data_IF_548961804846
#
_entry.id   IF_548961804846
#
_cell.length_a   1.000
_cell.length_b   1.000
_cell.length_c   1.000
_cell.angle_alpha   90.00
_cell.angle_beta   90.00
_cell.angle_gamma   90.00
#
_symmetry.space_group_name_H-M   'P 1'
#
loop_
_entity.id
_entity.type
_entity.pdbx_description
1 polymer ?
#
# COMPACT_ATOMS: atom_id res chain seq x y z
N UNK A 1 -8.28 -16.06 5.89
CA UNK A 1 -8.22 -16.03 7.04
C UNK A 1 -6.84 -14.69 7.40
N UNK A 2 -6.08 -14.64 6.88
CA UNK A 2 -4.88 -13.34 7.12
C UNK A 2 -5.69 -12.11 6.74
N UNK A 3 -7.12 -11.44 6.23
CA UNK A 3 -7.72 -10.84 5.63
C UNK A 3 -8.52 -10.34 7.47
N UNK A 4 -9.47 -11.59 7.50
CA UNK A 4 -9.93 -11.10 8.92
C UNK A 4 -9.05 -10.64 9.97
N UNK A 5 -8.22 -11.27 9.95
CA UNK A 5 -7.46 -11.11 11.64
C UNK A 5 -6.41 -9.63 11.25
N UNK A 6 -6.12 -9.27 10.18
CA UNK A 6 -5.48 -8.32 10.21
C UNK A 6 -6.26 -6.99 10.16
N UNK A 7 -7.68 -6.85 9.36
CA UNK A 7 -8.48 -5.65 9.35
C UNK A 7 -9.33 -5.58 11.07
N UNK A 8 -9.42 -6.77 11.51
CA UNK A 8 -9.64 -6.44 13.16
C UNK A 8 -8.76 -5.95 13.87
N UNK A 9 -7.48 -6.62 13.53
CA UNK A 9 -6.72 -5.97 15.01
C UNK A 9 -6.33 -4.62 14.33
N UNK A 10 -6.15 -3.93 13.19
CA UNK A 10 -6.11 -2.83 12.41
C UNK A 10 -7.16 -1.71 13.02
N UNK A 11 -8.41 -2.45 12.58
CA UNK A 11 -9.33 -1.20 12.62
C UNK A 11 -9.65 -1.14 15.03
N UNK A 12 -9.47 -2.00 15.55
CA UNK A 12 -9.58 -2.31 16.96
C UNK A 12 -8.57 -1.77 17.58
N UNK A 13 -7.24 -1.78 17.21
CA UNK A 13 -5.94 -1.31 18.17
C UNK A 13 -5.49 -0.21 17.78
N UNK A 14 -4.90 -0.61 15.87
CA UNK A 14 -4.01 0.22 15.42
C UNK A 14 -4.46 1.68 15.40
N UNK A 15 -5.79 1.76 14.99
CA UNK A 15 -6.30 2.67 14.33
C UNK A 15 -7.10 3.65 15.64
N UNK A 16 -7.17 2.87 16.72
CA UNK A 16 -7.27 3.64 17.91
C UNK A 16 -6.05 4.07 18.98
N UNK A 17 -4.72 3.46 18.18
CA UNK A 17 -3.87 4.43 18.69
C UNK A 17 -3.20 5.64 17.68
N UNK A 18 -3.88 6.70 18.49
CA UNK A 18 -3.77 8.04 18.05
C UNK A 18 -3.29 9.14 18.78
N UNK A 19 -2.12 9.84 18.35
CA UNK A 19 -1.99 10.91 19.39
C UNK A 19 -1.69 12.15 18.69
N UNK A 20 -3.40 13.25 18.99
CA UNK A 20 -3.46 14.70 18.79
C UNK A 20 -3.70 14.23 17.61
N UNK A 21 -4.69 12.89 16.82
CA UNK A 21 -5.05 13.25 15.04
C UNK A 21 -4.00 12.61 14.34
N UNK A 22 -2.62 12.12 14.43
CA UNK A 22 -1.56 11.37 13.62
C UNK A 22 -1.40 10.12 14.66
N UNK A 23 -1.87 9.28 13.81
CA UNK A 23 -1.33 8.23 13.51
C UNK A 23 -0.44 7.28 13.49
N UNK A 24 0.13 6.04 13.68
CA UNK A 24 1.18 5.61 13.27
C UNK A 24 2.33 5.35 13.70
N UNK A 25 3.88 4.73 13.42
CA UNK A 25 5.05 4.57 13.78
C UNK A 25 5.72 5.72 14.38
N UNK A 26 5.16 7.65 13.87
CA UNK A 26 5.70 8.56 14.32
C UNK A 26 4.98 9.02 15.89
N UNK A 27 3.87 8.66 15.57
CA UNK A 27 2.76 9.47 16.42
C UNK A 27 3.00 8.12 17.71
N UNK A 28 3.42 7.20 17.66
CA UNK A 28 3.65 5.99 18.62
C UNK A 28 4.69 6.00 19.48
N UNK A 29 5.67 6.64 18.69
CA UNK A 29 7.11 6.75 19.44
C UNK A 29 7.21 8.03 19.70
N UNK A 30 6.76 9.13 19.53
CA UNK A 30 6.54 10.08 20.12
C UNK A 30 5.85 10.19 21.21
N UNK A 31 5.07 9.13 21.37
CA UNK A 31 3.78 8.81 23.20
C UNK A 31 4.72 8.21 23.72
N UNK A 32 5.27 6.91 23.56
CA UNK A 32 6.08 6.19 24.03
C UNK A 32 7.12 6.75 24.77
N UNK A 33 8.23 7.63 23.89
CA UNK A 33 8.75 8.88 24.20
C UNK A 33 8.67 9.70 25.46
N UNK A 34 7.09 9.97 25.51
CA UNK A 34 6.69 10.70 27.10
C UNK A 34 6.17 10.08 27.97
N UNK A 35 6.07 8.41 27.91
CA UNK A 35 5.60 8.11 28.53
C UNK A 35 7.07 7.06 29.04
N UNK A 36 8.05 7.33 28.80
CA UNK A 36 9.41 6.85 29.05
C UNK A 36 10.04 8.00 30.00
N UNK A 37 10.09 9.00 29.49
CA UNK A 37 10.32 10.02 30.05
C UNK A 37 11.45 10.15 31.66
N UNK A 38 10.71 9.16 32.23
CA UNK A 38 11.01 8.87 34.02
C UNK A 38 12.02 7.93 34.23
N UNK A 39 12.31 6.94 33.12
CA UNK A 39 13.30 5.97 32.88
C UNK A 39 13.98 6.14 31.85
N UNK A 40 15.43 6.51 32.51
CA UNK A 40 16.53 7.02 30.98
C UNK A 40 16.87 5.97 30.30
N UNK A 41 17.03 5.09 30.81
CA UNK A 41 16.99 3.88 29.87
C UNK A 41 16.26 3.53 29.08
N UNK A 42 14.96 3.45 29.65
CA UNK A 42 13.87 2.73 28.80
C UNK A 42 13.73 4.20 27.26
N UNK A 43 13.66 5.29 27.98
CA UNK A 43 13.67 6.45 26.62
C UNK A 43 14.29 6.27 25.52
N UNK A 44 15.96 5.61 26.12
CA UNK A 44 17.16 5.76 25.10
C UNK A 44 16.71 4.64 23.88
N UNK A 45 15.71 3.09 24.41
CA UNK A 45 15.60 2.55 24.01
C UNK A 45 14.36 2.66 23.13
N UNK A 46 13.25 3.33 23.62
CA UNK A 46 12.33 4.09 22.82
C UNK A 46 12.29 5.17 21.49
N UNK A 47 13.72 5.86 21.48
CA UNK A 47 14.22 6.41 20.27
C UNK A 47 14.77 5.63 19.34
N UNK A 48 15.78 4.76 19.90
CA UNK A 48 16.18 4.35 18.73
C UNK A 48 15.12 3.46 18.65
N UNK A 49 14.10 2.40 18.72
CA UNK A 49 13.43 1.50 18.13
C UNK A 49 12.49 2.36 17.40
N UNK A 50 12.09 3.54 18.02
CA UNK A 50 10.91 4.74 16.39
C UNK A 50 11.83 5.14 15.62
N UNK A 51 13.08 5.08 15.83
CA UNK A 51 14.27 5.81 14.66
C UNK A 51 14.27 4.73 13.42
N UNK A 52 14.16 2.99 14.19
CA UNK A 52 14.47 2.09 13.26
C UNK A 52 13.15 1.83 12.78
N UNK A 53 11.80 2.08 13.33
CA UNK A 53 10.40 2.22 12.56
C UNK A 53 10.02 3.49 11.73
N UNK A 54 10.65 4.37 12.12
CA UNK A 54 10.56 5.68 10.99
C UNK A 54 11.76 4.78 9.42
N UNK A 55 12.68 4.61 10.15
CA UNK A 55 13.74 4.14 8.33
C UNK A 55 12.79 2.77 7.89
N UNK A 56 11.96 1.92 8.31
CA UNK A 56 11.45 1.35 7.73
C UNK A 56 10.45 1.58 6.91
N UNK A 57 9.69 2.78 7.42
CA UNK A 57 8.58 3.11 7.42
C UNK A 57 8.89 3.85 5.94
N UNK A 58 10.15 4.56 5.77
CA UNK A 58 10.63 5.53 4.94
C UNK A 58 10.91 4.81 3.49
N UNK A 59 11.85 3.16 3.79
CA UNK A 59 11.72 2.87 3.21
C UNK A 59 10.84 1.85 2.23
N UNK A 60 9.95 1.50 3.19
CA UNK A 60 8.76 1.00 2.51
C UNK A 60 7.83 1.76 1.42
N UNK A 61 7.87 3.18 2.23
CA UNK A 61 7.39 4.10 1.27
C UNK A 61 7.64 4.20 0.06
N UNK A 62 9.13 4.16 -0.16
CA UNK A 62 9.74 4.45 -1.04
C UNK A 62 10.27 3.11 -2.02
N UNK A 63 9.77 2.36 -1.66
CA UNK A 63 10.09 0.70 -2.34
C UNK A 63 8.67 0.41 -3.28
N UNK A 64 7.42 0.71 -2.52
CA UNK A 64 6.41 -0.14 -2.66
C UNK A 64 5.69 1.19 -3.96
N UNK A 65 6.16 2.23 -4.34
CA UNK A 65 6.00 3.44 -5.55
C UNK A 65 6.65 2.36 -7.10
N UNK A 66 8.32 2.61 -6.48
CA UNK A 66 9.30 1.64 -7.59
C UNK A 66 8.21 0.25 -7.85
N UNK A 67 8.16 -0.95 -6.89
CA UNK A 67 8.06 -1.91 -7.46
C UNK A 67 6.62 -1.69 -8.58
N UNK A 68 5.29 -1.39 -7.77
CA UNK A 68 4.68 -0.86 -8.60
C UNK A 68 4.51 -0.75 -9.59
N UNK A 69 5.53 0.36 -10.01
CA UNK A 69 5.38 0.98 -11.36
C UNK A 69 6.09 0.00 -12.25
N UNK A 70 7.30 -0.34 -11.74
CA UNK A 70 8.11 -1.07 -12.32
C UNK A 70 7.26 -2.50 -13.33
N UNK A 71 6.28 -3.34 -11.83
CA UNK A 71 5.95 -4.59 -12.12
C UNK A 71 4.69 -4.00 -13.23
N UNK A 72 4.12 -3.26 -12.92
CA UNK A 72 3.00 -2.91 -14.28
C UNK A 72 3.73 -2.11 -15.50
N UNK A 73 4.79 -1.94 -15.40
CA UNK A 73 5.48 -1.31 -16.97
C UNK A 73 6.33 -3.34 -17.94
N UNK A 74 6.72 -4.11 -16.83
CA UNK A 74 6.90 -5.23 -16.60
C UNK A 74 5.77 -6.47 -17.64
N UNK A 75 4.44 -5.96 -16.73
CA UNK A 75 3.23 -6.70 -17.34
C UNK A 75 2.77 -6.16 -18.62
N UNK A 76 3.26 -5.13 -19.35
CA UNK A 76 3.35 -4.50 -20.65
C UNK A 76 4.08 -5.31 -21.41
N UNK A 77 5.25 -5.78 -21.51
CA UNK A 77 6.36 -6.87 -22.04
C UNK A 77 5.45 -7.70 -22.73
N UNK A 78 4.42 -8.56 -21.54
CA UNK A 78 4.16 -9.95 -22.27
C UNK A 78 3.04 -9.76 -23.37
N UNK A 79 2.56 -8.26 -23.35
CA UNK A 79 1.99 -8.08 -24.67
C UNK A 79 2.56 -7.45 -25.63
N UNK A 80 3.62 -7.01 -25.95
CA UNK A 80 4.45 -6.72 -26.54
C UNK A 80 6.01 -6.44 -26.25
N UNK A 81 6.34 -7.53 -27.55
CA UNK A 81 7.43 -7.61 -28.29
C UNK A 81 8.69 -6.27 -28.07
N UNK A 82 10.01 -6.47 -27.41
CA UNK A 82 10.89 -5.57 -27.36
C UNK A 82 10.63 -4.24 -26.62
N UNK A 83 9.80 -4.55 -25.50
CA UNK A 83 10.28 -3.20 -24.31
C UNK A 83 11.46 -3.77 -23.50
N UNK A 84 11.75 -4.43 -23.27
CA UNK A 84 13.03 -5.01 -22.32
C UNK A 84 13.61 -3.93 -21.82
N UNK A 85 14.15 -3.58 -23.29
CA UNK A 85 15.30 -2.32 -23.03
C UNK A 85 14.48 -1.05 -22.25
N UNK A 86 13.33 -0.60 -22.62
CA UNK A 86 12.34 0.60 -22.29
C UNK A 86 12.04 0.56 -21.12
N UNK A 87 12.43 -0.65 -20.21
CA UNK A 87 11.21 -1.22 -18.95
C UNK A 87 11.72 -0.35 -18.04
N UNK A 88 12.64 0.26 -17.48
CA UNK A 88 13.65 0.65 -16.74
C UNK A 88 13.34 1.96 -16.87
N UNK A 89 13.91 2.88 -17.92
CA UNK A 89 13.56 4.52 -18.97
C UNK A 89 11.93 4.77 -18.34
N UNK A 90 11.35 3.72 -18.67
CA UNK A 90 9.40 4.44 -18.92
C UNK A 90 9.42 3.85 -17.20
N UNK A 91 9.69 3.08 -16.62
CA UNK A 91 9.46 3.11 -14.89
C UNK A 91 9.83 4.68 -14.49
N UNK A 92 10.76 5.20 -14.26
CA UNK A 92 11.60 6.48 -14.10
C UNK A 92 11.06 7.54 -14.50
N UNK A 93 10.52 7.68 -16.07
CA UNK A 93 9.35 8.41 -16.84
C UNK A 93 8.37 8.57 -15.99
N UNK A 94 7.30 7.35 -15.68
CA UNK A 94 6.08 7.17 -15.14
C UNK A 94 6.25 7.66 -13.43
N UNK A 95 7.40 7.41 -13.09
CA UNK A 95 7.21 8.20 -11.43
C UNK A 95 7.66 9.21 -11.22
N UNK A 96 8.49 9.75 -12.19
CA UNK A 96 9.17 11.07 -12.23
C UNK A 96 7.62 12.01 -12.36
N UNK A 97 6.76 12.05 -13.64
CA UNK A 97 5.50 12.57 -13.95
C UNK A 97 4.51 12.27 -12.83
N UNK A 98 4.21 11.15 -12.31
CA UNK A 98 3.46 11.29 -10.89
C UNK A 98 3.69 11.89 -9.78
N UNK A 99 4.81 12.07 -9.06
CA UNK A 99 5.83 12.30 -8.24
C UNK A 99 5.35 14.17 -8.76
N UNK A 100 6.08 14.61 -10.24
CA UNK A 100 5.76 15.75 -10.24
C UNK A 100 4.49 16.42 -10.01
N UNK A 101 3.19 15.79 -10.74
CA UNK A 101 1.68 15.51 -10.54
C UNK A 101 1.39 15.73 -8.59
N UNK A 102 1.77 15.13 -8.38
CA UNK A 102 1.80 14.91 -6.34
C UNK A 102 1.71 16.22 -6.23
N UNK A 103 2.99 17.15 -6.42
CA UNK A 103 3.31 18.67 -5.42
C UNK A 103 2.13 19.66 -6.14
N UNK A 104 1.19 19.31 -7.01
CA UNK A 104 -0.45 20.37 -7.01
C UNK A 104 -1.46 19.73 -5.93
N UNK A 105 -1.37 19.03 -5.15
CA UNK A 105 -2.11 18.14 -4.42
C UNK A 105 -2.78 16.91 -4.38
N UNK A 106 -2.64 16.06 -3.42
CA UNK A 106 -3.29 14.56 -3.62
C UNK A 106 -4.29 14.60 -4.18
N UNK A 107 -5.59 15.85 -3.68
CA UNK A 107 -7.03 15.56 -4.06
C UNK A 107 -7.04 15.88 -5.79
N UNK A 108 -5.90 15.97 -6.49
CA UNK A 108 -6.36 16.22 -8.09
C UNK A 108 -6.12 15.17 -8.81
N UNK A 109 -4.83 14.33 -8.13
CA UNK A 109 -4.78 12.98 -8.25
C UNK A 109 -6.01 12.12 -8.26
N UNK A 110 -6.66 12.28 -6.67
CA UNK A 110 -7.84 11.31 -6.49
C UNK A 110 -8.61 11.56 -7.30
N UNK A 111 -9.11 12.43 -7.97
CA UNK A 111 -9.98 12.73 -8.75
C UNK A 111 -9.97 12.13 -10.16
N UNK A 112 -8.37 12.02 -10.39
CA UNK A 112 -8.17 11.59 -12.06
C UNK A 112 -8.20 10.21 -11.82
N UNK A 113 -7.72 9.32 -10.76
CA UNK A 113 -7.56 8.06 -10.38
C UNK A 113 -9.03 7.44 -10.61
N UNK A 114 -9.76 8.14 -9.65
CA UNK A 114 -11.02 7.82 -9.26
C UNK A 114 -11.72 6.65 -10.57
N UNK A 115 -11.92 7.61 -11.49
CA UNK A 115 -12.76 6.94 -12.81
C UNK A 115 -11.65 5.54 -13.60
N UNK A 116 -10.53 5.91 -13.21
CA UNK A 116 -9.40 4.68 -13.74
C UNK A 116 -9.73 3.79 -12.81
N UNK A 117 -9.82 3.77 -11.70
CA UNK A 117 -9.94 2.85 -10.87
C UNK A 117 -11.52 2.21 -10.61
N UNK A 118 -12.41 2.92 -11.14
CA UNK A 118 -13.78 2.10 -11.74
C UNK A 118 -13.79 1.44 -12.71
N UNK A 119 -13.48 2.29 -13.91
CA UNK A 119 -13.23 1.23 -15.35
C UNK A 119 -12.12 -0.21 -14.72
N UNK A 120 -11.17 -0.04 -13.98
CA UNK A 120 -10.40 -0.96 -13.75
C UNK A 120 -10.93 -2.36 -12.73
N UNK A 121 -11.82 -1.64 -11.77
CA UNK A 121 -12.73 -2.86 -10.75
C UNK A 121 -13.80 -3.39 -11.70
N UNK A 122 -14.53 -2.48 -12.54
CA UNK A 122 -15.51 -3.12 -13.58
C UNK A 122 -15.30 -3.96 -14.57
N UNK A 123 -13.99 -3.64 -15.37
CA UNK A 123 -13.62 -4.71 -15.69
C UNK A 123 -12.55 -5.82 -15.25
N UNK A 124 -12.48 -6.45 -14.19
CA UNK A 124 -12.39 -7.21 -12.94
C UNK A 124 -14.04 -7.88 -13.08
N UNK A 125 -14.82 -6.75 -12.37
CA UNK A 125 -15.89 -7.58 -11.97
C UNK A 125 -16.75 -8.33 -13.07
N UNK A 126 -16.70 -7.33 -14.39
CA UNK A 126 -17.16 -8.49 -16.01
C UNK A 126 -16.30 -9.40 -15.93
N UNK A 127 -15.36 -9.75 -16.29
CA UNK A 127 -14.42 -10.82 -16.58
C UNK A 127 -14.64 -12.06 -14.99
N UNK A 128 -14.74 -10.96 -14.01
CA UNK A 128 -15.47 -12.46 -12.83
C UNK A 128 -16.20 -13.67 -12.98
N UNK A 129 -17.81 -12.26 -13.41
CA UNK A 129 -18.72 -12.64 -13.54
C UNK A 129 -18.69 -13.76 -14.94
N UNK A 130 -18.01 -13.63 -16.29
CA UNK A 130 -17.77 -14.24 -17.06
C UNK A 130 -17.20 -15.92 -16.81
N UNK A 131 -15.73 -15.93 -15.86
CA UNK A 131 -15.18 -16.66 -15.76
C UNK A 131 -16.31 -17.78 -14.95
N UNK A 132 -17.11 -17.10 -13.62
CA UNK A 132 -18.12 -17.85 -12.84
C UNK A 132 -18.92 -18.60 -13.20
N UNK A 133 -19.50 -17.99 -14.61
CA UNK A 133 -20.51 -18.60 -15.94
C UNK A 133 -19.82 -19.68 -16.42
N UNK A 134 -18.71 -19.49 -16.59
CA UNK A 134 -18.14 -20.96 -17.33
C UNK A 134 -17.88 -21.71 -16.62
N UNK A 135 -17.66 -21.69 -15.33
CA UNK A 135 -16.92 -22.35 -14.13
C UNK A 135 -17.34 -22.32 -12.78
N UNK A 136 -18.71 -22.77 -12.68
CA UNK A 136 -19.58 -22.43 -11.15
C UNK A 136 -19.27 -23.26 -10.34
N UNK A 137 -18.20 -24.23 -10.60
CA UNK A 137 -17.79 -24.87 -9.38
C UNK A 137 -16.70 -24.07 -8.64
N UNK A 138 -16.52 -22.84 -9.19
CA UNK A 138 -15.74 -21.73 -8.40
C UNK A 138 -15.88 -21.74 -7.33
N UNK A 139 -17.52 -21.65 -7.09
CA UNK A 139 -18.20 -20.84 -5.53
C UNK A 139 -17.70 -21.93 -4.70
N UNK A 140 -17.76 -22.96 -4.93
CA UNK A 140 -17.66 -23.83 -4.51
C UNK A 140 -16.24 -23.53 -3.29
N UNK A 141 -15.79 -23.45 -3.75
CA UNK A 141 -14.12 -22.87 -3.17
C UNK A 141 -14.09 -21.50 -2.05
N UNK A 142 -15.42 -20.77 -1.95
CA UNK A 142 -15.85 -20.02 -0.47
C UNK A 142 -16.57 -21.01 0.47
N UNK A 143 -16.88 -22.07 0.12
CA UNK A 143 -17.29 -23.33 1.33
C UNK A 143 -16.01 -23.52 1.54
N UNK A 144 -15.29 -23.51 3.10
CA UNK A 144 -14.80 -23.87 3.93
C UNK A 144 -14.53 -25.04 4.34
N UNK A 145 -15.37 -25.74 3.97
CA UNK A 145 -15.45 -27.24 4.60
C UNK A 145 -14.64 -28.25 3.29
N UNK A 146 -14.44 -27.61 2.16
CA UNK A 146 -13.83 -28.37 0.86
C UNK A 146 -12.19 -27.75 1.32
#
# INVERSE_FOLDING_TARGET
SLVWVVSIKYVIFVLRADNQGEGGVMALSALARRAAAPFGRLQTFVVVAGLIGAALFYGDSMITPAISVLSAVEGLEIAFDGLEHWTVPLALIVLIGLFLIQKHGTARIGILFGPVMVLWFGALAALGVYGVIQQPEVLQAMNPVW
#
